data_IF_888253475949
#
_entry.id   IF_888253475949
#
_cell.length_a   1.000
_cell.length_b   1.000
_cell.length_c   1.000
_cell.angle_alpha   90.00
_cell.angle_beta   90.00
_cell.angle_gamma   90.00
#
_symmetry.space_group_name_H-M   'P 1'
#
loop_
_entity.id
_entity.type
_entity.pdbx_description
1 polymer ?
2 non-polymer ?
3 non-polymer ?
4 non-polymer ?
5 non-polymer ?
6 water ?
#
# COMPACT_ATOMS: atom_id res chain seq x y z
N UNK A 6 10.04 22.71 -20.63
CA UNK A 6 10.19 23.05 -19.18
C UNK A 6 10.58 21.79 -18.36
N UNK A 7 9.67 21.25 -17.55
CA UNK A 7 9.90 19.95 -16.90
C UNK A 7 9.22 18.84 -17.73
N UNK A 8 9.91 17.72 -17.90
CA UNK A 8 9.36 16.57 -18.63
C UNK A 8 8.57 15.68 -17.68
N UNK A 9 7.52 15.05 -18.20
CA UNK A 9 6.78 14.06 -17.41
C UNK A 9 7.64 12.81 -17.31
N UNK A 10 7.74 12.25 -16.11
CA UNK A 10 8.52 11.04 -15.92
C UNK A 10 7.77 10.07 -15.01
N UNK A 11 8.22 8.83 -15.02
CA UNK A 11 7.77 7.79 -14.09
C UNK A 11 8.92 7.47 -13.16
N UNK A 12 8.61 7.28 -11.89
CA UNK A 12 9.59 6.79 -10.93
C UNK A 12 9.09 5.46 -10.40
N UNK A 13 9.66 4.40 -10.94
CA UNK A 13 9.35 3.03 -10.52
C UNK A 13 10.15 2.76 -9.26
N UNK A 14 9.52 2.18 -8.25
CA UNK A 14 10.23 1.92 -7.00
C UNK A 14 9.66 0.68 -6.31
N UNK A 15 10.41 0.21 -5.32
CA UNK A 15 10.04 -0.96 -4.53
C UNK A 15 10.82 -0.94 -3.24
N UNK A 16 10.17 -1.30 -2.15
CA UNK A 16 10.87 -1.53 -0.89
C UNK A 16 11.04 -3.01 -0.60
N UNK A 17 12.17 -3.34 0.02
CA UNK A 17 12.27 -4.57 0.80
C UNK A 17 12.17 -4.15 2.26
N UNK A 18 11.35 -4.85 3.04
CA UNK A 18 11.17 -4.51 4.43
C UNK A 18 11.46 -5.69 5.34
N UNK A 19 11.45 -5.42 6.64
CA UNK A 19 11.72 -6.42 7.65
C UNK A 19 10.44 -7.04 8.21
N UNK A 20 9.31 -6.71 7.58
CA UNK A 20 8.05 -7.34 7.97
C UNK A 20 6.87 -6.82 7.19
N UNK A 21 5.72 -7.41 7.47
CA UNK A 21 4.52 -7.19 6.67
C UNK A 21 3.75 -5.93 7.07
N UNK A 22 4.00 -5.38 8.26
CA UNK A 22 3.25 -4.23 8.73
C UNK A 22 3.92 -2.94 8.28
N UNK A 23 3.26 -2.13 7.44
CA UNK A 23 3.91 -0.94 6.88
C UNK A 23 4.28 0.13 7.90
N UNK A 24 3.64 0.13 9.08
CA UNK A 24 3.95 1.07 10.14
C UNK A 24 4.88 0.47 11.20
N UNK A 25 4.61 -0.75 11.64
CA UNK A 25 5.27 -1.37 12.79
C UNK A 25 6.50 -2.19 12.44
N UNK A 26 6.65 -2.58 11.18
CA UNK A 26 7.91 -3.16 10.73
C UNK A 26 8.72 -2.10 10.01
N UNK A 27 10.02 -2.28 9.99
CA UNK A 27 10.91 -1.25 9.47
C UNK A 27 11.38 -1.59 8.06
N UNK A 28 11.64 -0.57 7.23
CA UNK A 28 12.16 -0.81 5.88
C UNK A 28 13.61 -1.32 5.94
N UNK A 29 14.01 -2.09 4.95
CA UNK A 29 15.39 -2.57 4.82
C UNK A 29 16.11 -1.92 3.65
N UNK A 30 15.43 -1.84 2.51
CA UNK A 30 16.03 -1.35 1.28
C UNK A 30 15.01 -0.65 0.40
N UNK A 31 15.44 0.39 -0.30
CA UNK A 31 14.64 1.09 -1.30
C UNK A 31 15.37 1.01 -2.63
N UNK A 32 14.63 0.77 -3.70
CA UNK A 32 15.18 0.68 -5.03
C UNK A 32 14.28 1.48 -5.94
N UNK A 33 14.87 2.26 -6.85
CA UNK A 33 14.07 3.01 -7.80
C UNK A 33 14.83 3.33 -9.06
N UNK A 34 14.10 3.56 -10.14
CA UNK A 34 14.69 4.13 -11.35
C UNK A 34 13.65 4.95 -12.07
N UNK A 35 14.12 6.04 -12.69
CA UNK A 35 13.26 6.97 -13.38
C UNK A 35 13.24 6.64 -14.88
N UNK A 36 12.07 6.78 -15.51
CA UNK A 36 11.94 6.61 -16.94
C UNK A 36 11.22 7.80 -17.56
N UNK A 37 11.36 7.95 -18.87
CA UNK A 37 10.57 8.92 -19.60
C UNK A 37 9.16 8.39 -19.79
N UNK A 38 8.33 9.17 -20.48
CA UNK A 38 6.92 8.83 -20.62
C UNK A 38 6.70 7.58 -21.44
N UNK A 39 7.76 7.09 -22.11
CA UNK A 39 7.70 5.89 -22.95
C UNK A 39 8.42 4.69 -22.33
N UNK A 40 8.77 4.82 -21.05
CA UNK A 40 9.40 3.78 -20.23
C UNK A 40 10.86 3.47 -20.56
N UNK A 41 11.54 4.41 -21.21
CA UNK A 41 12.99 4.34 -21.37
C UNK A 41 13.65 4.91 -20.13
N UNK A 42 14.63 4.18 -19.60
CA UNK A 42 15.33 4.63 -18.40
C UNK A 42 16.05 5.97 -18.58
N UNK A 43 15.88 6.85 -17.58
CA UNK A 43 16.58 8.14 -17.45
C UNK A 43 17.47 8.07 -16.22
N UNK A 44 18.73 8.49 -16.32
CA UNK A 44 19.61 8.47 -15.15
C UNK A 44 19.96 7.08 -14.63
N UNK A 45 20.33 7.02 -13.36
CA UNK A 45 20.92 5.82 -12.77
C UNK A 45 20.00 5.16 -11.78
N UNK A 46 20.21 3.85 -11.53
CA UNK A 46 19.46 3.19 -10.46
C UNK A 46 19.77 3.80 -9.10
N UNK A 47 18.73 3.93 -8.27
CA UNK A 47 18.88 4.39 -6.90
C UNK A 47 18.58 3.21 -5.99
N UNK A 48 19.58 2.74 -5.25
CA UNK A 48 19.39 1.64 -4.32
C UNK A 48 20.12 1.95 -3.04
N UNK A 49 19.42 1.89 -1.92
CA UNK A 49 20.05 2.15 -0.62
C UNK A 49 19.30 1.49 0.53
N UNK A 50 20.02 1.31 1.63
CA UNK A 50 19.53 0.57 2.78
C UNK A 50 19.16 1.52 3.92
N UNK A 51 18.33 1.01 4.83
CA UNK A 51 17.93 1.73 6.04
C UNK A 51 18.43 0.99 7.27
N UNK A 52 19.21 1.69 8.10
CA UNK A 52 19.67 1.14 9.36
C UNK A 52 18.48 1.03 10.31
N UNK A 53 18.21 -0.18 10.83
CA UNK A 53 17.16 -0.29 11.84
C UNK A 53 17.63 0.19 13.20
N UNK A 54 16.76 0.90 13.92
CA UNK A 54 17.04 1.31 15.29
C UNK A 54 17.09 0.13 16.26
N UNK A 55 17.67 0.34 17.42
CA UNK A 55 17.92 -0.74 18.38
C UNK A 55 16.73 -1.13 19.24
N UNK A 56 15.51 -0.73 18.83
CA UNK A 56 14.29 -1.10 19.52
C UNK A 56 13.45 -2.09 18.73
N UNK A 57 14.07 -2.80 17.79
CA UNK A 57 13.33 -3.58 16.80
C UNK A 57 14.07 -4.84 16.42
N UNK A 58 13.34 -5.97 16.33
CA UNK A 58 13.84 -7.17 15.68
C UNK A 58 12.99 -7.47 14.44
N UNK A 59 13.64 -7.86 13.33
CA UNK A 59 12.87 -8.16 12.11
C UNK A 59 12.05 -9.43 12.18
N UNK A 60 10.98 -9.50 11.39
CA UNK A 60 10.24 -10.75 11.27
C UNK A 60 11.10 -11.75 10.52
N UNK A 61 11.31 -12.95 11.09
CA UNK A 61 12.14 -13.92 10.39
C UNK A 61 11.66 -14.27 8.96
N UNK A 62 10.35 -14.38 8.76
CA UNK A 62 9.85 -14.70 7.44
C UNK A 62 10.20 -13.68 6.38
N UNK A 63 10.22 -12.41 6.78
CA UNK A 63 10.56 -11.35 5.85
C UNK A 63 12.00 -11.49 5.38
N UNK A 64 12.91 -11.77 6.31
CA UNK A 64 14.33 -11.94 5.98
C UNK A 64 14.53 -13.16 5.09
N UNK A 65 13.74 -14.21 5.31
CA UNK A 65 13.85 -15.38 4.42
C UNK A 65 13.45 -15.04 2.98
N UNK A 66 12.52 -14.11 2.82
CA UNK A 66 12.08 -13.68 1.51
C UNK A 66 13.11 -12.75 0.85
N UNK A 67 13.57 -11.73 1.58
CA UNK A 67 14.43 -10.70 1.00
C UNK A 67 15.91 -11.07 0.96
N UNK A 68 16.34 -11.92 1.89
CA UNK A 68 17.76 -12.20 2.00
C UNK A 68 18.61 -11.10 2.62
N UNK A 69 17.96 -10.07 3.15
CA UNK A 69 18.65 -8.93 3.77
C UNK A 69 18.60 -9.06 5.28
N UNK A 70 19.76 -9.31 5.88
CA UNK A 70 19.85 -9.44 7.33
C UNK A 70 19.83 -8.08 8.01
N UNK A 71 19.46 -8.02 9.30
CA UNK A 71 19.55 -6.73 9.99
C UNK A 71 21.01 -6.23 10.08
N UNK A 72 21.95 -7.15 10.16
CA UNK A 72 23.37 -6.77 10.17
C UNK A 72 23.76 -6.04 8.88
N UNK A 73 23.32 -6.57 7.75
CA UNK A 73 23.63 -5.95 6.48
C UNK A 73 23.01 -4.57 6.40
N UNK A 74 21.74 -4.42 6.77
CA UNK A 74 21.10 -3.11 6.67
C UNK A 74 21.74 -2.11 7.64
N UNK A 75 22.11 -2.60 8.81
CA UNK A 75 22.77 -1.74 9.79
C UNK A 75 24.13 -1.28 9.29
N UNK A 76 24.90 -2.18 8.69
CA UNK A 76 26.25 -1.84 8.26
C UNK A 76 26.28 -0.99 6.98
N UNK A 77 25.28 -1.15 6.11
CA UNK A 77 25.24 -0.47 4.83
C UNK A 77 24.28 0.69 4.73
N UNK A 78 23.40 0.84 5.71
CA UNK A 78 22.34 1.81 5.61
C UNK A 78 22.64 3.13 6.28
N UNK A 79 21.84 4.12 5.99
CA UNK A 79 21.83 5.34 6.79
C UNK A 79 20.66 5.26 7.72
N UNK A 80 20.61 6.13 8.72
CA UNK A 80 19.49 6.14 9.64
C UNK A 80 18.20 6.50 8.89
N UNK A 81 17.06 6.22 9.50
CA UNK A 81 15.79 6.36 8.79
C UNK A 81 15.50 7.81 8.42
N UNK A 82 16.01 8.77 9.22
CA UNK A 82 15.89 10.17 8.84
C UNK A 82 16.54 10.46 7.47
N UNK A 83 17.74 9.92 7.27
CA UNK A 83 18.46 10.12 6.02
C UNK A 83 17.84 9.32 4.86
N UNK A 84 17.37 8.11 5.17
CA UNK A 84 16.65 7.25 4.25
C UNK A 84 15.39 8.00 3.75
N UNK A 85 14.61 8.53 4.69
CA UNK A 85 13.44 9.35 4.37
C UNK A 85 13.79 10.55 3.47
N UNK A 86 14.87 11.26 3.82
CA UNK A 86 15.29 12.40 3.02
C UNK A 86 15.56 12.05 1.55
N UNK A 87 16.26 10.95 1.34
CA UNK A 87 16.61 10.55 -0.03
C UNK A 87 15.35 10.20 -0.83
N UNK A 88 14.45 9.46 -0.21
CA UNK A 88 13.20 9.09 -0.89
C UNK A 88 12.33 10.30 -1.16
N UNK A 89 12.21 11.18 -0.17
CA UNK A 89 11.44 12.41 -0.35
C UNK A 89 12.00 13.24 -1.51
N UNK A 90 13.32 13.30 -1.67
CA UNK A 90 13.93 14.08 -2.74
C UNK A 90 13.56 13.53 -4.11
N UNK A 91 13.52 12.20 -4.22
CA UNK A 91 13.15 11.55 -5.46
C UNK A 91 11.66 11.73 -5.78
N UNK A 92 10.83 11.57 -4.75
CA UNK A 92 9.38 11.59 -4.95
C UNK A 92 8.82 12.98 -5.20
N UNK A 93 9.58 14.04 -4.88
CA UNK A 93 9.06 15.42 -5.05
C UNK A 93 9.61 16.14 -6.27
N UNK A 94 10.34 15.44 -7.12
CA UNK A 94 10.71 15.97 -8.44
C UNK A 94 9.41 16.24 -9.21
N UNK A 95 9.26 17.44 -9.78
CA UNK A 95 7.99 17.75 -10.43
C UNK A 95 7.65 16.84 -11.59
N UNK A 96 6.35 16.68 -11.82
CA UNK A 96 5.77 15.95 -12.94
C UNK A 96 6.17 14.49 -12.94
N UNK A 97 6.30 13.93 -11.74
CA UNK A 97 6.65 12.52 -11.56
C UNK A 97 5.39 11.70 -11.27
N UNK A 98 5.19 10.61 -11.99
CA UNK A 98 4.21 9.59 -11.60
C UNK A 98 4.97 8.52 -10.81
N UNK A 99 4.72 8.43 -9.51
CA UNK A 99 5.39 7.45 -8.66
C UNK A 99 4.59 6.15 -8.69
N UNK A 100 5.23 5.06 -9.10
CA UNK A 100 4.50 3.81 -9.26
C UNK A 100 5.34 2.60 -8.90
N UNK A 101 4.66 1.47 -8.74
CA UNK A 101 5.32 0.24 -8.46
C UNK A 101 4.39 -0.91 -8.75
N UNK A 102 4.54 -1.97 -7.96
CA UNK A 102 3.75 -3.20 -8.12
C UNK A 102 3.25 -3.57 -6.74
N UNK A 103 1.97 -3.34 -6.51
CA UNK A 103 1.33 -3.40 -5.18
C UNK A 103 1.72 -2.21 -4.27
N UNK A 104 2.18 -1.12 -4.87
CA UNK A 104 2.54 0.03 -4.06
C UNK A 104 1.36 0.71 -3.39
N UNK A 105 0.19 0.72 -4.02
CA UNK A 105 -0.91 1.45 -3.41
C UNK A 105 -1.28 0.87 -2.04
N UNK A 106 -1.22 -0.44 -1.90
CA UNK A 106 -1.63 -1.07 -0.65
C UNK A 106 -0.46 -1.35 0.27
N UNK A 107 0.75 -1.40 -0.25
CA UNK A 107 1.93 -1.69 0.55
C UNK A 107 2.98 -0.58 0.57
N UNK A 108 3.73 -0.41 -0.52
CA UNK A 108 4.86 0.52 -0.53
C UNK A 108 4.46 1.95 -0.17
N UNK A 109 3.32 2.41 -0.68
CA UNK A 109 2.91 3.78 -0.38
C UNK A 109 2.58 3.93 1.10
N UNK A 110 2.12 2.88 1.76
CA UNK A 110 1.89 2.94 3.20
C UNK A 110 3.21 2.96 3.96
N UNK A 111 4.21 2.23 3.47
CA UNK A 111 5.55 2.30 4.04
C UNK A 111 6.07 3.73 3.95
N UNK A 112 5.95 4.34 2.76
CA UNK A 112 6.37 5.73 2.53
C UNK A 112 5.67 6.71 3.46
N UNK A 113 4.35 6.61 3.54
CA UNK A 113 3.59 7.48 4.44
C UNK A 113 4.11 7.38 5.87
N UNK A 114 4.38 6.16 6.32
CA UNK A 114 4.87 5.94 7.68
C UNK A 114 6.29 6.42 7.91
N UNK A 115 7.18 6.19 6.95
CA UNK A 115 8.55 6.72 7.04
C UNK A 115 8.51 8.25 7.11
N UNK A 116 7.68 8.88 6.29
CA UNK A 116 7.60 10.35 6.27
C UNK A 116 7.03 10.84 7.61
N UNK A 117 5.95 10.23 8.05
CA UNK A 117 5.30 10.50 9.34
C UNK A 117 6.29 10.44 10.51
N UNK A 118 7.06 9.36 10.60
CA UNK A 118 8.05 9.22 11.68
C UNK A 118 9.20 10.22 11.59
N UNK A 119 9.51 10.71 10.40
CA UNK A 119 10.71 11.54 10.22
C UNK A 119 10.46 12.98 9.78
N UNK A 120 9.25 13.45 10.12
CA UNK A 120 8.88 14.88 10.01
C UNK A 120 8.74 15.43 8.59
N UNK A 121 8.40 14.53 7.66
CA UNK A 121 7.98 14.90 6.32
C UNK A 121 6.47 14.77 6.21
N UNK A 122 5.89 15.61 5.36
CA UNK A 122 4.46 15.51 5.06
C UNK A 122 4.17 14.12 4.46
N UNK A 123 3.25 13.34 5.07
CA UNK A 123 3.07 11.97 4.53
C UNK A 123 2.37 11.91 3.19
N UNK A 124 1.71 12.99 2.79
CA UNK A 124 0.82 12.96 1.63
C UNK A 124 1.22 13.84 0.45
N UNK A 125 1.83 15.00 0.72
CA UNK A 125 2.00 16.02 -0.30
C UNK A 125 2.78 15.55 -1.53
N UNK A 126 3.75 14.67 -1.32
CA UNK A 126 4.61 14.18 -2.39
C UNK A 126 3.85 13.64 -3.61
N UNK A 127 2.68 13.04 -3.38
CA UNK A 127 1.97 12.32 -4.42
C UNK A 127 1.16 13.20 -5.33
N UNK A 128 0.94 14.47 -4.96
CA UNK A 128 0.11 15.37 -5.77
C UNK A 128 0.71 16.74 -6.07
N UNK A 129 1.64 17.21 -5.24
CA UNK A 129 2.23 18.53 -5.51
C UNK A 129 3.12 18.51 -6.73
N UNK A 130 3.31 19.67 -7.36
CA UNK A 130 4.17 19.80 -8.54
C UNK A 130 3.71 18.88 -9.69
N UNK A 131 2.40 18.71 -9.81
CA UNK A 131 1.79 17.89 -10.87
C UNK A 131 2.16 16.40 -10.78
N UNK A 132 2.45 15.94 -9.57
CA UNK A 132 2.80 14.53 -9.39
C UNK A 132 1.53 13.69 -9.32
N UNK A 133 1.72 12.38 -9.44
CA UNK A 133 0.62 11.45 -9.33
C UNK A 133 1.18 10.11 -8.90
N UNK A 134 0.30 9.15 -8.68
CA UNK A 134 0.74 7.79 -8.49
C UNK A 134 -0.04 6.79 -9.35
N UNK A 135 0.51 5.59 -9.44
CA UNK A 135 -0.12 4.50 -10.18
C UNK A 135 0.39 3.19 -9.62
N UNK A 136 -0.18 2.09 -10.04
CA UNK A 136 0.19 0.76 -9.54
C UNK A 136 -0.07 -0.26 -10.63
N UNK A 137 0.96 -0.96 -11.05
CA UNK A 137 0.81 -1.89 -12.15
C UNK A 137 0.07 -3.16 -11.76
N UNK A 138 -0.09 -3.43 -10.47
CA UNK A 138 -0.80 -4.67 -10.08
C UNK A 138 -2.26 -4.65 -10.56
N UNK A 139 -2.98 -3.57 -10.28
CA UNK A 139 -4.38 -3.59 -10.72
C UNK A 139 -4.47 -3.37 -12.25
N UNK A 140 -3.44 -2.81 -12.88
CA UNK A 140 -3.35 -2.83 -14.35
C UNK A 140 -3.32 -4.26 -14.86
N UNK A 141 -2.47 -5.11 -14.29
CA UNK A 141 -2.41 -6.49 -14.75
C UNK A 141 -3.73 -7.19 -14.49
N UNK A 142 -4.32 -6.97 -13.31
CA UNK A 142 -5.62 -7.57 -13.02
C UNK A 142 -6.71 -7.11 -14.00
N UNK A 143 -6.68 -5.83 -14.35
CA UNK A 143 -7.66 -5.25 -15.27
C UNK A 143 -7.51 -5.86 -16.66
N UNK A 144 -6.26 -6.05 -17.07
CA UNK A 144 -5.97 -6.63 -18.38
C UNK A 144 -6.51 -8.06 -18.44
N UNK A 145 -6.21 -8.85 -17.42
CA UNK A 145 -6.71 -10.23 -17.38
C UNK A 145 -8.23 -10.26 -17.46
N UNK A 146 -8.87 -9.38 -16.72
CA UNK A 146 -10.31 -9.39 -16.61
C UNK A 146 -11.00 -8.92 -17.89
N UNK A 147 -10.51 -7.82 -18.46
CA UNK A 147 -11.21 -7.09 -19.53
C UNK A 147 -10.68 -7.37 -20.94
N UNK A 148 -9.36 -7.50 -21.09
CA UNK A 148 -8.72 -7.64 -22.41
C UNK A 148 -7.49 -8.55 -22.33
N UNK A 149 -7.72 -9.85 -22.11
CA UNK A 149 -6.62 -10.75 -21.85
C UNK A 149 -5.77 -11.16 -23.06
N UNK A 150 -6.28 -10.92 -24.26
CA UNK A 150 -5.62 -11.50 -25.45
C UNK A 150 -4.22 -10.94 -25.62
N UNK A 151 -3.27 -11.81 -25.92
CA UNK A 151 -1.90 -11.36 -26.19
C UNK A 151 -0.91 -11.57 -25.08
N UNK A 152 -1.40 -11.74 -23.84
CA UNK A 152 -0.55 -11.98 -22.68
C UNK A 152 -0.85 -13.38 -22.15
N UNK A 153 0.20 -14.07 -21.68
CA UNK A 153 0.03 -15.39 -21.06
C UNK A 153 -0.23 -15.21 -19.58
N UNK A 154 -1.32 -15.79 -19.12
CA UNK A 154 -1.77 -15.57 -17.74
C UNK A 154 -1.51 -16.83 -16.91
N UNK A 155 -0.51 -16.76 -16.01
CA UNK A 155 -0.13 -17.94 -15.25
C UNK A 155 -1.15 -18.29 -14.16
N UNK A 156 -1.21 -19.57 -13.83
CA UNK A 156 -2.01 -20.03 -12.68
C UNK A 156 -1.09 -20.28 -11.50
N UNK A 157 -1.60 -20.07 -10.29
CA UNK A 157 -0.87 -20.45 -9.09
C UNK A 157 -1.15 -21.93 -8.78
N UNK A 158 -0.56 -22.43 -7.69
CA UNK A 158 -0.69 -23.84 -7.35
C UNK A 158 -2.09 -24.24 -6.89
N UNK A 159 -2.96 -23.26 -6.61
CA UNK A 159 -4.37 -23.57 -6.33
C UNK A 159 -5.25 -23.61 -7.60
N UNK A 160 -4.66 -23.24 -8.75
CA UNK A 160 -5.35 -23.28 -10.04
C UNK A 160 -6.10 -22.01 -10.43
N UNK A 161 -5.76 -20.91 -9.76
CA UNK A 161 -6.40 -19.61 -9.99
C UNK A 161 -5.39 -18.69 -10.68
N UNK A 162 -5.86 -17.65 -11.37
CA UNK A 162 -4.90 -16.75 -12.02
C UNK A 162 -4.02 -16.08 -10.99
N UNK A 163 -2.72 -16.08 -11.26
CA UNK A 163 -1.74 -15.45 -10.41
C UNK A 163 -1.30 -14.09 -10.96
N UNK A 164 -1.11 -13.13 -10.07
CA UNK A 164 -0.57 -11.81 -10.44
C UNK A 164 0.71 -11.52 -9.71
N UNK A 165 1.38 -12.58 -9.24
CA UNK A 165 2.72 -12.42 -8.66
C UNK A 165 3.67 -12.05 -9.78
N UNK A 166 4.49 -11.06 -9.50
CA UNK A 166 5.34 -10.48 -10.50
C UNK A 166 6.27 -11.54 -11.09
N UNK A 167 6.80 -12.42 -10.25
CA UNK A 167 7.67 -13.49 -10.73
C UNK A 167 6.96 -14.53 -11.61
N UNK A 168 5.66 -14.73 -11.41
CA UNK A 168 4.90 -15.64 -12.24
C UNK A 168 4.61 -15.02 -13.59
N UNK A 169 4.28 -13.73 -13.56
CA UNK A 169 3.93 -13.03 -14.82
C UNK A 169 5.12 -12.86 -15.72
N UNK A 170 6.28 -12.56 -15.15
CA UNK A 170 7.49 -12.44 -15.95
C UNK A 170 7.86 -13.78 -16.61
N UNK A 171 7.94 -14.84 -15.81
CA UNK A 171 8.26 -16.17 -16.34
C UNK A 171 7.27 -16.61 -17.43
N UNK A 172 5.99 -16.37 -17.19
CA UNK A 172 4.96 -16.79 -18.14
C UNK A 172 5.07 -16.09 -19.48
N UNK A 173 5.70 -14.92 -19.50
CA UNK A 173 5.78 -14.09 -20.67
C UNK A 173 7.20 -13.90 -21.21
N UNK A 174 8.13 -14.73 -20.74
CA UNK A 174 9.49 -14.78 -21.29
C UNK A 174 10.35 -13.60 -20.89
N UNK A 175 9.97 -12.93 -19.81
CA UNK A 175 10.72 -11.79 -19.30
C UNK A 175 11.71 -12.26 -18.26
N UNK A 176 12.93 -11.74 -18.36
CA UNK A 176 14.04 -12.10 -17.49
C UNK A 176 13.78 -11.44 -16.16
N UNK A 177 13.94 -12.19 -15.07
CA UNK A 177 13.66 -11.66 -13.75
C UNK A 177 14.55 -12.35 -12.72
N UNK A 178 15.62 -11.67 -12.30
CA UNK A 178 16.46 -12.15 -11.21
C UNK A 178 15.69 -12.02 -9.89
N UNK A 182 20.20 -9.36 -7.44
CA UNK A 182 19.98 -8.04 -8.05
C UNK A 182 18.90 -7.27 -7.28
N UNK A 183 19.32 -6.19 -6.61
CA UNK A 183 18.39 -5.34 -5.86
C UNK A 183 17.37 -4.63 -6.75
N UNK A 184 17.70 -4.46 -8.03
CA UNK A 184 16.82 -3.78 -8.98
C UNK A 184 15.82 -4.71 -9.67
N UNK A 185 15.84 -6.00 -9.36
CA UNK A 185 15.05 -6.99 -10.14
C UNK A 185 13.54 -6.70 -10.19
N UNK A 186 12.95 -6.39 -9.05
CA UNK A 186 11.51 -6.14 -9.02
C UNK A 186 11.15 -4.85 -9.75
N UNK A 187 12.00 -3.83 -9.64
CA UNK A 187 11.77 -2.57 -10.33
C UNK A 187 11.81 -2.78 -11.85
N UNK A 188 12.86 -3.43 -12.33
CA UNK A 188 12.94 -3.73 -13.76
C UNK A 188 11.79 -4.61 -14.24
N UNK A 189 11.35 -5.56 -13.42
CA UNK A 189 10.21 -6.40 -13.78
C UNK A 189 8.92 -5.59 -13.89
N UNK A 190 8.79 -4.58 -13.05
CA UNK A 190 7.61 -3.74 -13.08
C UNK A 190 7.58 -2.89 -14.37
N UNK A 191 8.74 -2.39 -14.76
CA UNK A 191 8.86 -1.66 -16.01
C UNK A 191 8.46 -2.58 -17.19
N UNK A 192 8.92 -3.84 -17.13
CA UNK A 192 8.57 -4.83 -18.17
C UNK A 192 7.07 -5.07 -18.23
N UNK A 193 6.40 -5.15 -17.09
CA UNK A 193 4.94 -5.27 -17.09
C UNK A 193 4.26 -4.09 -17.74
N UNK A 194 4.74 -2.89 -17.46
CA UNK A 194 4.16 -1.70 -18.04
C UNK A 194 4.29 -1.74 -19.56
N UNK A 195 5.47 -2.11 -20.03
CA UNK A 195 5.69 -2.22 -21.48
C UNK A 195 4.81 -3.30 -22.10
N UNK A 196 4.62 -4.39 -21.39
CA UNK A 196 3.83 -5.53 -21.88
C UNK A 196 2.39 -5.08 -22.15
N UNK A 197 1.75 -4.43 -21.18
CA UNK A 197 0.39 -4.03 -21.36
C UNK A 197 0.27 -2.89 -22.35
N UNK A 198 1.20 -1.94 -22.31
CA UNK A 198 1.14 -0.80 -23.24
C UNK A 198 1.23 -1.29 -24.68
N UNK A 199 2.07 -2.28 -24.92
CA UNK A 199 2.27 -2.84 -26.27
C UNK A 199 1.10 -3.68 -26.74
N UNK A 200 0.58 -4.51 -25.84
CA UNK A 200 -0.39 -5.52 -26.23
C UNK A 200 -1.85 -5.11 -26.04
N UNK A 201 -2.09 -4.16 -25.14
CA UNK A 201 -3.44 -3.59 -24.97
C UNK A 201 -3.36 -2.08 -24.87
N UNK A 202 -3.00 -1.42 -25.98
CA UNK A 202 -2.70 0.00 -25.90
C UNK A 202 -3.85 0.90 -25.45
N UNK A 203 -5.06 0.65 -25.93
CA UNK A 203 -6.18 1.49 -25.55
C UNK A 203 -6.55 1.30 -24.08
N UNK A 204 -6.52 0.06 -23.61
CA UNK A 204 -6.80 -0.19 -22.19
C UNK A 204 -5.74 0.47 -21.32
N UNK A 205 -4.48 0.32 -21.71
CA UNK A 205 -3.37 0.96 -20.97
C UNK A 205 -3.58 2.47 -20.83
N UNK A 206 -3.93 3.14 -21.93
CA UNK A 206 -4.15 4.59 -21.94
C UNK A 206 -5.31 4.95 -21.04
N UNK A 207 -6.39 4.17 -21.15
CA UNK A 207 -7.58 4.39 -20.33
C UNK A 207 -7.23 4.33 -18.84
N UNK A 208 -6.54 3.28 -18.45
CA UNK A 208 -6.17 3.08 -17.05
C UNK A 208 -5.25 4.19 -16.55
N UNK A 209 -4.28 4.58 -17.36
CA UNK A 209 -3.36 5.63 -16.98
C UNK A 209 -4.11 6.94 -16.79
N UNK A 210 -4.96 7.29 -17.72
CA UNK A 210 -5.74 8.54 -17.64
C UNK A 210 -6.61 8.56 -16.41
N UNK A 211 -7.18 7.41 -16.11
CA UNK A 211 -8.10 7.30 -14.98
C UNK A 211 -7.46 7.07 -13.62
N UNK A 212 -6.14 7.21 -13.54
CA UNK A 212 -5.47 7.25 -12.25
C UNK A 212 -5.93 8.53 -11.50
N UNK A 213 -6.41 9.52 -12.26
CA UNK A 213 -6.75 10.87 -11.76
C UNK A 213 -8.12 10.82 -11.09
N UNK A 214 -8.21 11.34 -9.87
CA UNK A 214 -9.48 11.27 -9.13
C UNK A 214 -10.64 11.95 -9.83
N UNK A 215 -10.39 13.01 -10.57
CA UNK A 215 -11.49 13.69 -11.25
C UNK A 215 -12.10 12.88 -12.39
N UNK A 216 -11.26 12.15 -13.13
CA UNK A 216 -11.73 11.26 -14.16
C UNK A 216 -12.56 10.14 -13.53
N UNK A 217 -12.12 9.64 -12.39
CA UNK A 217 -12.87 8.62 -11.66
C UNK A 217 -14.20 9.17 -11.14
N UNK A 218 -14.16 10.35 -10.53
CA UNK A 218 -15.38 10.96 -10.01
C UNK A 218 -16.44 11.20 -11.09
N UNK A 219 -16.00 11.49 -12.31
CA UNK A 219 -16.95 11.70 -13.40
C UNK A 219 -17.77 10.44 -13.70
N UNK A 220 -17.22 9.28 -13.35
CA UNK A 220 -17.91 7.99 -13.55
C UNK A 220 -18.97 7.73 -12.49
N UNK A 221 -18.89 8.44 -11.38
CA UNK A 221 -19.72 8.15 -10.22
C UNK A 221 -21.00 8.97 -10.26
N UNK A 222 -22.15 8.28 -10.25
CA UNK A 222 -23.46 8.93 -10.26
C UNK A 222 -24.31 8.25 -9.20
N UNK A 223 -24.23 8.82 -8.01
CA UNK A 223 -24.90 8.32 -6.84
C UNK A 223 -26.43 8.40 -6.96
N UNK A 224 -26.97 9.55 -7.40
CA UNK A 224 -28.43 9.60 -7.53
C UNK A 224 -29.03 8.55 -8.46
N UNK A 225 -28.33 8.20 -9.54
CA UNK A 225 -28.80 7.17 -10.46
C UNK A 225 -28.34 5.76 -10.07
N UNK A 226 -27.51 5.62 -9.04
CA UNK A 226 -26.85 4.35 -8.71
C UNK A 226 -26.27 3.74 -9.97
N UNK A 227 -25.61 4.57 -10.78
CA UNK A 227 -25.11 4.16 -12.08
C UNK A 227 -24.06 3.05 -11.95
N UNK A 228 -24.31 1.89 -12.61
CA UNK A 228 -23.41 0.77 -12.43
C UNK A 228 -22.09 0.95 -13.14
N UNK A 229 -21.04 0.38 -12.54
CA UNK A 229 -19.70 0.42 -13.08
C UNK A 229 -19.09 -0.95 -13.01
N UNK A 230 -18.19 -1.26 -13.93
CA UNK A 230 -17.30 -2.39 -13.72
C UNK A 230 -16.15 -1.95 -12.81
N UNK A 231 -15.81 -2.79 -11.85
CA UNK A 231 -14.74 -2.53 -10.90
C UNK A 231 -13.88 -3.77 -10.81
N UNK A 232 -12.57 -3.59 -10.97
CA UNK A 232 -11.59 -4.65 -10.80
C UNK A 232 -10.81 -4.35 -9.53
N UNK A 233 -10.82 -5.31 -8.59
CA UNK A 233 -10.24 -5.14 -7.26
C UNK A 233 -9.80 -6.47 -6.72
N UNK A 234 -8.62 -6.52 -6.13
CA UNK A 234 -8.14 -7.75 -5.53
C UNK A 234 -9.08 -8.30 -4.45
N UNK A 235 -9.85 -7.41 -3.83
CA UNK A 235 -10.83 -7.85 -2.84
C UNK A 235 -11.90 -8.79 -3.38
N UNK A 236 -12.17 -8.75 -4.68
CA UNK A 236 -13.20 -9.60 -5.25
C UNK A 236 -12.72 -11.03 -5.43
N UNK A 237 -11.42 -11.23 -5.53
CA UNK A 237 -10.87 -12.59 -5.61
C UNK A 237 -10.59 -13.12 -7.01
N UNK A 238 -9.49 -13.86 -7.11
CA UNK A 238 -9.03 -14.38 -8.39
C UNK A 238 -9.99 -15.36 -9.03
N UNK A 239 -10.84 -16.00 -8.23
CA UNK A 239 -11.81 -16.93 -8.75
C UNK A 239 -12.86 -16.34 -9.67
N UNK A 240 -13.05 -15.02 -9.58
CA UNK A 240 -13.92 -14.29 -10.51
C UNK A 240 -13.11 -13.23 -11.25
N UNK A 241 -11.82 -13.48 -11.41
CA UNK A 241 -10.96 -12.54 -12.13
C UNK A 241 -10.97 -11.17 -11.50
N UNK A 242 -11.16 -11.11 -10.18
CA UNK A 242 -11.10 -9.86 -9.44
C UNK A 242 -12.09 -8.81 -9.91
N UNK A 243 -13.21 -9.25 -10.48
CA UNK A 243 -14.12 -8.33 -11.16
C UNK A 243 -15.56 -8.46 -10.73
N UNK A 244 -16.26 -7.34 -10.67
CA UNK A 244 -17.70 -7.35 -10.54
C UNK A 244 -18.29 -6.07 -11.10
N UNK A 245 -19.61 -6.02 -11.14
CA UNK A 245 -20.33 -4.78 -11.32
C UNK A 245 -20.72 -4.23 -9.95
N UNK A 246 -20.55 -2.93 -9.76
CA UNK A 246 -20.86 -2.25 -8.52
C UNK A 246 -21.76 -1.05 -8.79
N UNK A 247 -22.46 -0.60 -7.76
CA UNK A 247 -23.23 0.64 -7.85
C UNK A 247 -22.94 1.49 -6.64
N UNK A 248 -22.78 2.81 -6.84
CA UNK A 248 -22.56 3.73 -5.72
C UNK A 248 -23.84 4.09 -5.00
N UNK A 249 -23.85 3.95 -3.68
CA UNK A 249 -25.02 4.26 -2.86
C UNK A 249 -24.89 5.61 -2.14
N UNK A 250 -23.68 5.97 -1.73
CA UNK A 250 -23.45 7.16 -0.94
C UNK A 250 -21.97 7.35 -0.76
N UNK A 251 -21.57 8.57 -0.44
CA UNK A 251 -20.20 8.84 -0.05
C UNK A 251 -20.02 8.57 1.44
N UNK A 252 -18.81 8.19 1.81
CA UNK A 252 -18.48 7.88 3.19
C UNK A 252 -18.72 9.13 4.06
N UNK A 253 -19.34 8.97 5.26
CA UNK A 253 -19.66 10.15 6.06
C UNK A 253 -18.46 10.87 6.68
N UNK A 254 -17.31 10.20 6.75
CA UNK A 254 -16.11 10.80 7.35
C UNK A 254 -14.96 10.96 6.36
N UNK A 255 -14.73 9.94 5.55
CA UNK A 255 -13.62 9.92 4.64
C UNK A 255 -14.04 10.60 3.32
N UNK A 256 -13.47 11.76 3.05
CA UNK A 256 -13.85 12.61 1.91
C UNK A 256 -13.57 11.94 0.55
N UNK A 257 -12.66 10.96 0.54
CA UNK A 257 -12.23 10.33 -0.70
C UNK A 257 -12.78 8.93 -0.94
N UNK A 258 -13.70 8.47 -0.10
CA UNK A 258 -14.27 7.13 -0.21
C UNK A 258 -15.74 7.14 -0.56
N UNK A 259 -16.11 6.37 -1.59
CA UNK A 259 -17.50 6.14 -1.96
C UNK A 259 -17.92 4.74 -1.54
N UNK A 260 -19.16 4.60 -1.07
CA UNK A 260 -19.69 3.34 -0.62
C UNK A 260 -20.40 2.67 -1.78
N UNK A 261 -19.89 1.52 -2.21
CA UNK A 261 -20.43 0.76 -3.32
C UNK A 261 -21.10 -0.51 -2.84
N UNK A 262 -22.05 -0.98 -3.64
CA UNK A 262 -22.63 -2.31 -3.46
C UNK A 262 -22.10 -3.21 -4.57
N UNK A 263 -21.67 -4.42 -4.21
CA UNK A 263 -21.30 -5.45 -5.18
C UNK A 263 -22.59 -6.07 -5.67
N UNK A 264 -22.93 -5.77 -6.92
CA UNK A 264 -24.19 -6.22 -7.49
C UNK A 264 -24.27 -7.73 -7.68
N UNK A 265 -23.13 -8.42 -7.66
CA UNK A 265 -23.11 -9.88 -7.78
C UNK A 265 -23.45 -10.53 -6.45
N UNK A 266 -23.51 -9.73 -5.38
CA UNK A 266 -23.78 -10.29 -4.05
C UNK A 266 -25.26 -10.53 -3.77
N UNK A 267 -25.53 -10.77 -2.49
CA UNK A 267 -26.88 -10.97 -1.94
C UNK A 267 -27.25 -9.68 -1.22
N UNK A 268 -28.19 -8.93 -1.78
CA UNK A 268 -28.56 -7.64 -1.21
C UNK A 268 -29.63 -7.74 -0.13
N UNK A 269 -30.16 -8.94 0.09
CA UNK A 269 -31.17 -9.15 1.15
C UNK A 269 -30.80 -8.55 2.52
N UNK A 270 -29.57 -8.81 3.02
CA UNK A 270 -29.22 -8.19 4.30
C UNK A 270 -29.37 -6.67 4.31
N UNK A 271 -29.08 -6.02 3.18
CA UNK A 271 -29.20 -4.57 3.09
C UNK A 271 -30.64 -4.09 3.16
N UNK A 272 -31.56 -4.92 2.67
CA UNK A 272 -32.98 -4.60 2.68
C UNK A 272 -33.58 -4.96 4.05
N UNK A 273 -33.13 -6.05 4.65
CA UNK A 273 -33.78 -6.65 5.84
C UNK A 273 -33.24 -6.16 7.18
N UNK A 274 -31.92 -6.02 7.28
CA UNK A 274 -31.26 -5.77 8.56
C UNK A 274 -31.00 -4.29 8.82
N UNK A 275 -30.80 -3.94 10.10
CA UNK A 275 -30.46 -2.58 10.50
C UNK A 275 -28.96 -2.37 10.48
N UNK A 276 -28.53 -1.11 10.54
CA UNK A 276 -27.13 -0.76 10.35
C UNK A 276 -26.19 -1.34 11.41
N UNK A 277 -26.66 -1.44 12.65
CA UNK A 277 -25.85 -2.06 13.71
C UNK A 277 -25.53 -3.51 13.37
N UNK A 278 -26.55 -4.25 12.94
CA UNK A 278 -26.38 -5.64 12.55
C UNK A 278 -25.44 -5.74 11.34
N UNK A 279 -25.70 -4.91 10.33
CA UNK A 279 -24.87 -4.88 9.13
C UNK A 279 -23.42 -4.55 9.45
N UNK A 280 -23.21 -3.58 10.35
CA UNK A 280 -21.85 -3.21 10.77
C UNK A 280 -21.09 -4.38 11.38
N UNK A 281 -21.75 -5.15 12.24
CA UNK A 281 -21.14 -6.30 12.92
C UNK A 281 -20.62 -7.36 11.95
N UNK A 282 -21.47 -7.78 11.02
CA UNK A 282 -21.10 -8.78 10.02
C UNK A 282 -19.94 -8.32 9.15
N UNK A 283 -19.97 -7.04 8.78
CA UNK A 283 -18.98 -6.47 7.88
C UNK A 283 -17.57 -6.48 8.49
N UNK A 284 -17.48 -6.38 9.82
CA UNK A 284 -16.17 -6.26 10.49
C UNK A 284 -15.64 -7.53 11.19
N UNK A 285 -16.37 -8.64 11.09
CA UNK A 285 -15.79 -9.96 11.35
C UNK A 285 -15.34 -10.57 10.03
N UNK A 286 -16.23 -10.52 9.03
CA UNK A 286 -15.97 -11.05 7.68
C UNK A 286 -15.95 -12.58 7.69
N UNK A 293 -26.67 -15.45 7.61
CA UNK A 293 -25.20 -15.40 7.59
C UNK A 293 -24.61 -15.02 6.22
N UNK A 294 -25.43 -14.45 5.34
CA UNK A 294 -24.94 -13.95 4.06
C UNK A 294 -23.98 -12.78 4.31
N UNK A 295 -23.00 -12.62 3.43
CA UNK A 295 -22.02 -11.55 3.56
C UNK A 295 -22.69 -10.25 3.09
N UNK A 296 -22.29 -9.13 3.70
CA UNK A 296 -22.86 -7.83 3.36
C UNK A 296 -22.06 -7.32 2.16
N UNK A 297 -22.72 -7.20 1.00
CA UNK A 297 -22.00 -6.90 -0.26
C UNK A 297 -21.72 -5.41 -0.41
N UNK A 298 -21.04 -4.84 0.57
CA UNK A 298 -20.69 -3.43 0.55
C UNK A 298 -19.18 -3.31 0.57
N UNK A 299 -18.65 -2.37 -0.20
CA UNK A 299 -17.23 -2.08 -0.13
C UNK A 299 -16.93 -0.63 -0.42
N UNK A 300 -15.86 -0.13 0.17
CA UNK A 300 -15.43 1.23 -0.08
C UNK A 300 -14.54 1.23 -1.31
N UNK A 301 -14.70 2.26 -2.12
CA UNK A 301 -13.78 2.57 -3.21
C UNK A 301 -13.14 3.90 -2.88
N UNK A 302 -11.81 3.92 -2.84
CA UNK A 302 -11.04 5.06 -2.47
C UNK A 302 -10.53 5.73 -3.73
N UNK A 303 -11.03 6.92 -4.00
CA UNK A 303 -10.79 7.61 -5.25
C UNK A 303 -9.35 8.05 -5.47
N UNK A 304 -8.57 8.15 -4.40
CA UNK A 304 -7.14 8.47 -4.53
C UNK A 304 -6.23 7.26 -4.56
N UNK A 305 -6.81 6.06 -4.59
CA UNK A 305 -6.00 4.83 -4.57
C UNK A 305 -6.02 4.09 -5.92
N UNK A 306 -6.13 4.86 -6.99
CA UNK A 306 -6.24 4.36 -8.39
C UNK A 306 -7.06 3.09 -8.50
N UNK A 307 -8.31 3.18 -8.03
CA UNK A 307 -9.22 2.08 -8.28
C UNK A 307 -9.53 1.91 -9.76
N UNK A 308 -9.71 0.67 -10.21
CA UNK A 308 -10.07 0.42 -11.60
C UNK A 308 -11.58 0.47 -11.74
N UNK A 309 -12.07 1.46 -12.48
CA UNK A 309 -13.49 1.66 -12.68
C UNK A 309 -13.72 2.00 -14.14
N UNK A 310 -14.83 1.51 -14.68
CA UNK A 310 -15.22 1.82 -16.05
C UNK A 310 -16.73 1.70 -16.21
N UNK A 311 -17.26 2.31 -17.26
CA UNK A 311 -18.69 2.21 -17.53
C UNK A 311 -19.12 0.73 -17.61
N UNK A 312 -20.34 0.44 -17.17
CA UNK A 312 -20.80 -0.95 -17.04
C UNK A 312 -20.65 -1.79 -18.29
N UNK A 313 -20.86 -1.20 -19.47
CA UNK A 313 -20.76 -1.98 -20.72
C UNK A 313 -19.34 -2.35 -21.18
N UNK A 314 -18.32 -1.90 -20.46
CA UNK A 314 -16.93 -2.28 -20.73
C UNK A 314 -16.72 -3.77 -20.60
N UNK A 315 -17.46 -4.38 -19.67
CA UNK A 315 -17.46 -5.81 -19.50
C UNK A 315 -18.67 -6.35 -20.28
N UNK A 316 -18.39 -7.02 -21.39
CA UNK A 316 -19.46 -7.44 -22.30
C UNK A 316 -19.99 -8.80 -21.83
N UNK A 317 -21.15 -9.22 -22.34
CA UNK A 317 -21.70 -10.50 -21.87
C UNK A 317 -20.73 -11.68 -21.97
N UNK A 318 -19.97 -11.73 -23.05
CA UNK A 318 -19.03 -12.83 -23.26
C UNK A 318 -17.85 -12.76 -22.28
N UNK A 319 -17.50 -11.53 -21.87
CA UNK A 319 -16.47 -11.32 -20.84
C UNK A 319 -16.96 -11.81 -19.48
N UNK A 320 -18.19 -11.48 -19.15
CA UNK A 320 -18.81 -11.93 -17.90
C UNK A 320 -18.85 -13.45 -17.87
N UNK A 321 -19.20 -14.06 -19.01
CA UNK A 321 -19.29 -15.52 -19.09
C UNK A 321 -17.95 -16.17 -18.81
N UNK A 322 -16.90 -15.64 -19.43
CA UNK A 322 -15.55 -16.12 -19.22
C UNK A 322 -15.14 -16.04 -17.74
N UNK A 323 -15.52 -14.96 -17.06
CA UNK A 323 -15.17 -14.79 -15.64
C UNK A 323 -16.13 -15.48 -14.66
N UNK A 324 -17.20 -16.06 -15.19
CA UNK A 324 -18.22 -16.71 -14.35
C UNK A 324 -19.15 -15.78 -13.60
N UNK A 325 -19.28 -14.55 -14.08
CA UNK A 325 -20.11 -13.54 -13.41
C UNK A 325 -21.51 -13.60 -13.99
N UNK A 326 -22.51 -13.59 -13.10
CA UNK A 326 -23.93 -13.63 -13.50
C UNK A 326 -24.46 -12.22 -13.77
N UNK A 327 -24.42 -11.85 -15.03
CA UNK A 327 -24.82 -10.51 -15.47
C UNK A 327 -26.28 -10.18 -15.15
N UNK A 328 -27.20 -11.09 -15.46
CA UNK A 328 -28.60 -10.82 -15.15
C UNK A 328 -28.84 -10.67 -13.64
N UNK A 329 -28.16 -11.46 -12.80
CA UNK A 329 -28.29 -11.28 -11.36
C UNK A 329 -27.90 -9.85 -10.93
N UNK A 330 -26.81 -9.34 -11.51
CA UNK A 330 -26.37 -7.98 -11.23
C UNK A 330 -27.41 -6.95 -11.65
N UNK A 331 -27.97 -7.11 -12.87
CA UNK A 331 -29.03 -6.23 -13.35
C UNK A 331 -30.28 -6.29 -12.46
N UNK A 332 -30.62 -7.49 -12.03
CA UNK A 332 -31.77 -7.68 -11.13
C UNK A 332 -31.56 -6.99 -9.81
N UNK A 333 -30.36 -7.12 -9.24
CA UNK A 333 -30.04 -6.44 -8.00
C UNK A 333 -30.03 -4.92 -8.15
N UNK A 334 -29.57 -4.43 -9.29
CA UNK A 334 -29.53 -2.98 -9.51
C UNK A 334 -30.96 -2.42 -9.50
N UNK A 335 -31.87 -3.14 -10.16
CA UNK A 335 -33.27 -2.71 -10.19
C UNK A 335 -33.85 -2.65 -8.78
N UNK A 336 -33.59 -3.67 -7.96
CA UNK A 336 -34.12 -3.70 -6.60
C UNK A 336 -33.52 -2.57 -5.76
N UNK A 337 -32.21 -2.32 -5.90
CA UNK A 337 -31.59 -1.26 -5.13
C UNK A 337 -32.18 0.10 -5.50
N UNK A 338 -32.41 0.33 -6.79
CA UNK A 338 -32.97 1.62 -7.21
C UNK A 338 -34.37 1.85 -6.67
N UNK A 339 -35.10 0.76 -6.47
CA UNK A 339 -36.44 0.83 -5.89
C UNK A 339 -36.40 0.90 -4.36
N UNK A 340 -35.22 0.83 -3.76
CA UNK A 340 -35.09 0.87 -2.29
C UNK A 340 -34.07 1.88 -1.80
N UNK A 341 -34.29 3.16 -2.10
CA UNK A 341 -33.32 4.20 -1.74
C UNK A 341 -33.04 4.37 -0.25
N UNK A 342 -33.87 3.80 0.63
CA UNK A 342 -33.59 3.79 2.07
C UNK A 342 -32.32 3.00 2.43
N UNK A 343 -31.80 2.22 1.50
CA UNK A 343 -30.54 1.51 1.70
C UNK A 343 -29.36 2.51 1.81
N UNK A 344 -29.50 3.69 1.21
CA UNK A 344 -28.43 4.68 1.23
C UNK A 344 -28.11 5.12 2.66
N UNK A 345 -29.14 5.56 3.38
CA UNK A 345 -28.99 6.00 4.77
C UNK A 345 -28.46 4.86 5.62
N UNK A 346 -28.92 3.64 5.34
CA UNK A 346 -28.46 2.46 6.05
C UNK A 346 -26.95 2.27 5.94
N UNK A 347 -26.43 2.29 4.71
CA UNK A 347 -25.00 2.05 4.52
C UNK A 347 -24.17 3.21 5.05
N UNK A 348 -24.70 4.43 5.01
CA UNK A 348 -23.99 5.59 5.58
C UNK A 348 -23.86 5.43 7.08
N UNK A 349 -24.94 4.93 7.70
CA UNK A 349 -24.97 4.69 9.14
C UNK A 349 -23.95 3.62 9.55
N UNK A 350 -23.71 2.64 8.68
CA UNK A 350 -22.69 1.62 8.92
C UNK A 350 -21.34 2.28 9.19
N UNK A 351 -20.97 3.22 8.33
CA UNK A 351 -19.64 3.84 8.37
C UNK A 351 -19.56 5.13 9.18
N UNK A 352 -20.69 5.58 9.71
CA UNK A 352 -20.70 6.69 10.65
C UNK A 352 -20.23 6.23 12.03
N UNK A 353 -20.23 4.91 12.25
CA UNK A 353 -19.82 4.26 13.51
C UNK A 353 -20.59 4.80 14.71
N UNK A 359 -7.15 2.74 20.24
CA UNK A 359 -6.82 1.51 20.97
C UNK A 359 -5.31 1.39 21.26
N UNK A 360 -4.48 1.75 20.28
CA UNK A 360 -3.02 1.61 20.41
C UNK A 360 -2.37 2.87 20.98
N UNK A 361 -1.52 2.67 21.98
CA UNK A 361 -0.72 3.77 22.57
C UNK A 361 0.67 3.92 21.94
N UNK A 362 0.98 3.09 20.94
CA UNK A 362 2.21 3.23 20.16
C UNK A 362 2.04 4.29 19.08
N UNK A 363 2.77 5.40 19.21
CA UNK A 363 2.66 6.51 18.27
C UNK A 363 3.05 6.08 16.85
N UNK A 364 3.90 5.07 16.71
CA UNK A 364 4.19 4.53 15.36
C UNK A 364 2.92 4.00 14.66
N UNK A 365 1.91 3.60 15.43
CA UNK A 365 0.67 3.04 14.87
C UNK A 365 -0.39 4.10 14.60
N UNK A 366 -0.07 5.38 14.80
CA UNK A 366 -1.08 6.43 14.87
C UNK A 366 -1.11 7.41 13.68
N UNK A 367 -0.56 7.04 12.53
CA UNK A 367 -0.62 7.90 11.35
C UNK A 367 -2.03 8.39 11.05
N UNK A 368 -3.01 7.52 11.17
CA UNK A 368 -4.35 7.86 10.68
C UNK A 368 -5.26 8.39 11.80
N UNK A 369 -4.67 8.75 12.94
CA UNK A 369 -5.44 9.38 14.02
C UNK A 369 -5.96 10.76 13.61
N UNK A 370 -5.40 11.34 12.55
CA UNK A 370 -5.84 12.63 12.04
C UNK A 370 -4.79 13.36 11.22
N UNK A 371 -5.25 14.32 10.43
CA UNK A 371 -4.35 15.20 9.70
C UNK A 371 -3.78 16.24 10.65
N UNK A 372 -2.56 16.68 10.36
CA UNK A 372 -1.94 17.73 11.16
C UNK A 372 -2.44 19.09 10.65
N UNK A 373 -2.58 20.04 11.54
CA UNK A 373 -2.95 21.39 11.15
C UNK A 373 -1.80 22.06 10.41
N UNK A 374 -2.09 23.14 9.69
CA UNK A 374 -1.05 23.92 9.02
C UNK A 374 0.01 24.40 10.01
N UNK A 375 -0.43 24.81 11.20
CA UNK A 375 0.48 25.30 12.23
C UNK A 375 1.44 24.20 12.66
N UNK A 376 0.90 23.00 12.88
CA UNK A 376 1.74 21.87 13.27
C UNK A 376 2.68 21.44 12.14
N UNK A 377 2.20 21.49 10.89
CA UNK A 377 3.03 21.16 9.75
C UNK A 377 4.18 22.15 9.63
N UNK A 378 3.91 23.44 9.89
CA UNK A 378 4.96 24.45 9.86
C UNK A 378 5.99 24.23 10.96
N UNK A 379 5.54 23.87 12.16
CA UNK A 379 6.43 23.53 13.27
C UNK A 379 7.29 22.31 12.97
N UNK A 380 6.68 21.29 12.37
CA UNK A 380 7.41 20.09 12.03
C UNK A 380 8.48 20.37 10.95
N UNK A 381 8.21 21.29 10.04
CA UNK A 381 9.20 21.70 9.06
C UNK A 381 10.43 22.34 9.74
N UNK A 382 10.20 23.11 10.80
CA UNK A 382 11.32 23.69 11.55
C UNK A 382 12.17 22.58 12.16
N UNK A 383 11.52 21.57 12.74
CA UNK A 383 12.24 20.40 13.24
C UNK A 383 13.11 19.77 12.16
N UNK A 384 12.53 19.61 10.97
CA UNK A 384 13.23 19.00 9.86
C UNK A 384 14.45 19.81 9.46
N UNK A 385 14.32 21.13 9.49
CA UNK A 385 15.38 22.01 8.98
C UNK A 385 16.39 22.43 10.06
N UNK A 386 16.15 22.02 11.30
CA UNK A 386 17.08 22.24 12.42
C UNK A 386 18.15 21.14 12.56
N UNK A 387 19.39 21.53 12.85
CA UNK A 387 20.43 20.54 13.14
C UNK A 387 20.01 19.67 14.33
N UNK A 388 20.27 18.36 14.25
CA UNK A 388 19.93 17.46 15.38
C UNK A 388 20.45 17.88 16.75
N UNK A 389 21.70 18.34 16.82
CA UNK A 389 22.29 18.81 18.08
C UNK A 389 21.55 20.02 18.67
N UNK A 390 20.90 20.79 17.80
CA UNK A 390 20.14 21.98 18.23
C UNK A 390 18.66 21.69 18.58
N UNK A 391 18.22 20.44 18.41
CA UNK A 391 16.82 20.11 18.72
C UNK A 391 16.46 20.26 20.21
N UNK A 392 17.37 19.88 21.13
CA UNK A 392 17.00 20.01 22.54
C UNK A 392 16.70 21.45 23.00
N UNK A 393 17.38 22.44 22.40
CA UNK A 393 17.18 23.85 22.75
C UNK A 393 16.06 24.53 21.95
N UNK A 394 15.48 23.81 20.99
CA UNK A 394 14.47 24.38 20.10
C UNK A 394 13.22 24.81 20.88
N UNK A 395 12.87 26.09 20.77
CA UNK A 395 11.67 26.63 21.43
C UNK A 395 10.50 26.58 20.44
N UNK A 396 9.76 25.49 20.49
CA UNK A 396 8.72 25.21 19.52
C UNK A 396 7.58 24.51 20.24
N UNK A 397 6.36 24.76 19.81
CA UNK A 397 5.18 24.18 20.44
C UNK A 397 4.33 23.47 19.39
N UNK A 398 3.70 22.37 19.82
CA UNK A 398 2.82 21.55 18.99
C UNK A 398 1.46 21.42 19.65
N UNK A 399 0.41 21.36 18.83
CA UNK A 399 -0.94 21.12 19.34
C UNK A 399 -1.23 19.62 19.40
N UNK A 400 -1.03 18.93 18.27
CA UNK A 400 -1.29 17.50 18.17
C UNK A 400 -0.38 16.72 19.12
N UNK A 401 -0.97 15.86 19.94
CA UNK A 401 -0.26 15.14 20.99
C UNK A 401 0.67 14.03 20.52
N UNK A 402 0.53 13.63 19.25
CA UNK A 402 1.46 12.66 18.69
C UNK A 402 2.88 13.21 18.54
N UNK A 403 2.99 14.51 18.32
CA UNK A 403 4.25 15.08 17.82
C UNK A 403 5.42 15.00 18.81
N UNK A 404 5.18 15.28 20.09
CA UNK A 404 6.27 15.18 21.04
C UNK A 404 6.73 13.73 21.22
N UNK A 405 5.83 12.78 21.04
CA UNK A 405 6.19 11.37 21.09
C UNK A 405 7.01 11.01 19.86
N UNK A 406 6.52 11.44 18.71
CA UNK A 406 7.27 11.26 17.46
C UNK A 406 8.65 11.88 17.56
N UNK A 407 8.75 13.02 18.23
CA UNK A 407 10.02 13.76 18.28
C UNK A 407 11.02 13.04 19.17
N UNK A 408 10.57 12.52 20.31
CA UNK A 408 11.47 11.75 21.18
C UNK A 408 12.01 10.51 20.46
N UNK A 409 11.12 9.72 19.88
CA UNK A 409 11.53 8.52 19.15
C UNK A 409 12.47 8.85 18.00
N UNK A 410 12.17 9.94 17.29
CA UNK A 410 12.97 10.43 16.17
C UNK A 410 14.41 10.70 16.63
N UNK A 411 14.55 11.42 17.73
CA UNK A 411 15.87 11.72 18.27
C UNK A 411 16.59 10.50 18.80
N UNK A 412 15.89 9.67 19.58
CA UNK A 412 16.50 8.50 20.20
C UNK A 412 16.91 7.42 19.19
N UNK A 413 16.10 7.23 18.15
CA UNK A 413 16.40 6.23 17.13
C UNK A 413 17.50 6.67 16.16
N UNK A 414 17.46 7.95 15.77
CA UNK A 414 18.34 8.48 14.73
C UNK A 414 19.59 9.16 15.24
N UNK A 415 19.46 9.86 16.37
CA UNK A 415 20.53 10.72 16.90
C UNK A 415 20.74 10.47 18.41
N UNK A 416 21.02 9.21 18.79
CA UNK A 416 21.10 8.82 20.20
C UNK A 416 22.19 9.53 21.00
N UNK A 417 23.23 10.02 20.33
CA UNK A 417 24.29 10.79 20.98
C UNK A 417 23.86 12.15 21.47
N UNK A 418 22.68 12.61 21.04
CA UNK A 418 22.11 13.88 21.49
C UNK A 418 21.15 13.75 22.69
N UNK A 419 21.01 12.55 23.24
CA UNK A 419 20.12 12.32 24.37
C UNK A 419 20.84 12.59 25.70
N UNK A 420 20.18 13.29 26.62
CA UNK A 420 20.74 13.44 27.98
C UNK A 420 20.52 12.17 28.83
N UNK A 421 21.03 12.15 30.07
CA UNK A 421 20.93 10.96 30.90
C UNK A 421 19.47 10.53 31.11
N UNK A 422 18.60 11.49 31.42
CA UNK A 422 17.20 11.20 31.67
C UNK A 422 16.56 10.59 30.41
N UNK A 423 16.85 11.18 29.25
CA UNK A 423 16.35 10.66 27.95
C UNK A 423 16.89 9.27 27.63
N UNK A 424 18.16 9.04 27.92
CA UNK A 424 18.75 7.71 27.80
C UNK A 424 18.00 6.68 28.64
N UNK A 425 17.64 7.05 29.87
CA UNK A 425 16.91 6.12 30.74
C UNK A 425 15.50 5.85 30.19
N UNK A 426 14.87 6.88 29.64
CA UNK A 426 13.57 6.72 29.00
C UNK A 426 13.68 5.74 27.82
N UNK A 427 14.72 5.89 27.01
CA UNK A 427 14.91 5.00 25.87
C UNK A 427 15.20 3.57 26.32
N UNK A 428 15.97 3.41 27.39
CA UNK A 428 16.24 2.10 27.97
C UNK A 428 14.94 1.41 28.36
N UNK A 429 14.05 2.17 28.99
CA UNK A 429 12.76 1.67 29.42
C UNK A 429 11.91 1.26 28.21
N UNK A 430 11.90 2.11 27.19
CA UNK A 430 11.23 1.81 25.92
C UNK A 430 11.68 0.46 25.39
N UNK A 431 12.98 0.24 25.35
CA UNK A 431 13.54 -1.01 24.83
C UNK A 431 13.16 -2.19 25.69
N UNK A 432 13.14 -2.00 27.01
CA UNK A 432 12.71 -3.06 27.92
C UNK A 432 11.25 -3.47 27.71
N UNK A 433 10.40 -2.51 27.34
CA UNK A 433 8.97 -2.81 27.09
C UNK A 433 8.76 -3.56 25.78
N UNK A 434 9.66 -3.36 24.82
CA UNK A 434 9.62 -4.11 23.56
C UNK A 434 10.18 -5.51 23.76
N UNK A 435 11.37 -5.60 24.35
CA UNK A 435 12.06 -6.87 24.50
C UNK A 435 11.74 -7.55 25.82
N UNK A 436 10.48 -7.90 25.97
CA UNK A 436 9.99 -8.60 27.14
C UNK A 436 10.54 -10.01 27.07
N UNK A 437 10.60 -10.70 28.22
CA UNK A 437 11.02 -12.10 28.19
C UNK A 437 10.10 -12.96 27.31
N UNK A 438 8.81 -12.64 27.26
CA UNK A 438 7.85 -13.39 26.43
C UNK A 438 8.04 -13.11 24.94
N UNK A 439 8.46 -11.89 24.60
CA UNK A 439 8.73 -11.59 23.21
C UNK A 439 10.00 -12.31 22.77
N UNK A 440 11.04 -12.25 23.58
CA UNK A 440 12.32 -12.82 23.20
C UNK A 440 12.25 -14.35 23.13
N UNK A 441 11.46 -14.94 24.03
CA UNK A 441 11.25 -16.40 24.01
C UNK A 441 10.53 -16.85 22.75
N UNK A 442 9.43 -16.17 22.43
CA UNK A 442 8.70 -16.42 21.20
C UNK A 442 9.56 -16.23 19.96
N UNK A 443 10.42 -15.22 19.99
CA UNK A 443 11.34 -14.98 18.88
C UNK A 443 12.31 -16.16 18.70
N UNK A 444 12.94 -16.57 19.79
CA UNK A 444 13.84 -17.72 19.80
C UNK A 444 13.13 -18.99 19.32
N UNK A 445 11.92 -19.21 19.81
CA UNK A 445 11.09 -20.34 19.42
C UNK A 445 10.79 -20.35 17.92
N UNK A 446 10.47 -19.19 17.38
CA UNK A 446 10.20 -19.09 15.95
C UNK A 446 11.45 -19.45 15.14
N UNK A 447 12.60 -18.92 15.55
CA UNK A 447 13.84 -19.22 14.84
C UNK A 447 14.16 -20.70 14.84
N UNK A 448 13.98 -21.34 15.99
CA UNK A 448 14.23 -22.79 16.11
C UNK A 448 13.28 -23.58 15.21
N UNK A 449 12.02 -23.19 15.20
CA UNK A 449 11.03 -23.82 14.32
C UNK A 449 11.39 -23.69 12.82
N UNK A 450 11.79 -22.49 12.42
CA UNK A 450 12.15 -22.28 11.03
C UNK A 450 13.43 -23.01 10.63
N UNK A 451 14.40 -23.13 11.53
CA UNK A 451 15.65 -23.83 11.20
C UNK A 451 15.35 -25.31 10.93
N UNK A 452 14.43 -25.87 11.71
CA UNK A 452 13.98 -27.25 11.48
C UNK A 452 13.24 -27.35 10.15
N UNK A 453 12.34 -26.41 9.89
CA UNK A 453 11.58 -26.39 8.64
C UNK A 453 12.47 -26.27 7.39
N UNK A 454 13.49 -25.43 7.47
CA UNK A 454 14.34 -25.11 6.33
C UNK A 454 15.73 -25.74 6.43
N UNK A 455 15.83 -26.84 7.19
CA UNK A 455 17.13 -27.47 7.49
C UNK A 455 17.93 -27.83 6.23
N UNK A 456 17.22 -28.13 5.15
CA UNK A 456 17.85 -28.53 3.88
C UNK A 456 18.29 -27.36 2.99
N UNK A 457 17.79 -26.15 3.29
CA UNK A 457 18.14 -24.93 2.55
C UNK A 457 19.23 -24.18 3.32
N UNK A 458 20.48 -24.41 2.95
CA UNK A 458 21.58 -23.95 3.80
C UNK A 458 21.70 -22.42 3.85
N UNK A 459 21.26 -21.75 2.78
CA UNK A 459 21.24 -20.29 2.77
C UNK A 459 20.21 -19.76 3.75
N UNK A 460 19.06 -20.39 3.84
CA UNK A 460 18.06 -19.96 4.80
C UNK A 460 18.52 -20.23 6.19
N UNK A 461 19.18 -21.37 6.39
CA UNK A 461 19.73 -21.68 7.70
C UNK A 461 20.71 -20.58 8.12
N UNK A 462 21.56 -20.14 7.19
CA UNK A 462 22.50 -19.06 7.46
C UNK A 462 21.78 -17.76 7.84
N UNK A 463 20.68 -17.45 7.15
CA UNK A 463 19.91 -16.23 7.46
C UNK A 463 19.33 -16.33 8.86
N UNK A 464 18.83 -17.50 9.24
CA UNK A 464 18.21 -17.69 10.56
C UNK A 464 19.24 -17.58 11.69
N UNK A 465 20.43 -18.12 11.45
CA UNK A 465 21.54 -17.97 12.38
C UNK A 465 21.94 -16.49 12.55
N UNK A 466 21.93 -15.74 11.46
CA UNK A 466 22.18 -14.29 11.51
C UNK A 466 21.13 -13.60 12.40
N UNK A 467 19.86 -13.98 12.23
CA UNK A 467 18.82 -13.38 13.06
C UNK A 467 18.99 -13.69 14.54
N UNK A 468 19.43 -14.91 14.86
CA UNK A 468 19.71 -15.28 16.25
C UNK A 468 20.83 -14.41 16.83
N UNK A 469 21.90 -14.27 16.07
CA UNK A 469 23.06 -13.47 16.50
C UNK A 469 22.70 -12.01 16.72
N UNK A 470 21.88 -11.45 15.83
CA UNK A 470 21.44 -10.08 16.00
C UNK A 470 20.57 -9.90 17.26
N UNK A 471 19.66 -10.85 17.50
CA UNK A 471 18.81 -10.80 18.69
C UNK A 471 19.65 -10.91 19.95
N UNK A 472 20.68 -11.75 19.90
CA UNK A 472 21.61 -11.92 21.03
C UNK A 472 22.28 -10.60 21.40
N UNK A 473 22.65 -9.82 20.39
CA UNK A 473 23.32 -8.54 20.59
C UNK A 473 22.34 -7.46 21.07
N UNK A 474 21.29 -7.22 20.27
CA UNK A 474 20.35 -6.13 20.50
C UNK A 474 19.47 -6.31 21.74
N UNK A 475 19.06 -7.55 22.00
CA UNK A 475 18.30 -7.93 23.20
C UNK A 475 17.51 -6.76 23.81
#
# INVERSE_FOLDING_TARGET
MMNDGKQQSTFLFHDYETFGTHPALDRPAQFAAIRTDSEFNVIGEPEVFYCKPADDYLPQPGAVLITGITPQEARAKGENEAAFAARIHSLFTVPKTCILGYNNVRFDDEVTRNIFYRNFYDPYAWSWQHDNSRWDLLDVMRACYALRPEGINWPENDDGLPSFRLEHLTKANGIEHSNAHDAMADVYATIAMAKLVKTRQPRLFDYLFTHRNKHKLMALIDVPQMKPLVHVSGMFGAWRGNTSWVAPLAWHPENRNAVIMVDLAGDISPLLELDSDTLRERLYTAKTDLGDNAAVPVKLVHINKCPVLAQANTLRPEDADRLGINRQHCLDNLKILRENPQVREKVVAIFAEAEPFTPSDNVDAQLYNGFFSDADRAAMKIVLETEPRNLPALDITFVDKRIEKLLFNYRARNFPGTLDYAEQQRWLEHRRQVFTPEFLQGYADELQMLVQQYADDKEKVALLKALWQYADEIVEHHHHHH
#
